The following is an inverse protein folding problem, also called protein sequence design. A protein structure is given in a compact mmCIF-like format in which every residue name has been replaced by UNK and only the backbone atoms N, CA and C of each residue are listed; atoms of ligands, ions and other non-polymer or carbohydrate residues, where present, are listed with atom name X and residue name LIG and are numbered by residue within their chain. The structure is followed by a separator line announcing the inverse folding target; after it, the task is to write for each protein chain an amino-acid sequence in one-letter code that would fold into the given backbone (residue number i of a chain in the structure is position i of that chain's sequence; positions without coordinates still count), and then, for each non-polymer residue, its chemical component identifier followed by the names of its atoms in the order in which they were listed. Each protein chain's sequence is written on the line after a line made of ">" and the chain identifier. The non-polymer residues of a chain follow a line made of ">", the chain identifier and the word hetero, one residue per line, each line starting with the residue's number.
data_IF_856813775388
#
_entry.id   IF_856813775388
#
_cell.length_a   1.000
_cell.length_b   1.000
_cell.length_c   1.000
_cell.angle_alpha   90.00
_cell.angle_beta   90.00
_cell.angle_gamma   90.00
#
_symmetry.space_group_name_H-M   'P 1'
#
loop_
_entity.id
_entity.type
_entity.pdbx_description
1 polymer ?
#
# COMPACT_ATOMS: atom_id res chain seq x y z
N UNK A 1 -16.85 -16.61 23.68
CA UNK A 1 -17.11 -17.81 22.84
C UNK A 1 -16.27 -18.48 23.23
N UNK A 2 -16.11 -19.67 23.76
CA UNK A 2 -14.86 -20.74 24.40
C UNK A 2 -14.98 -21.50 22.81
N UNK A 3 -15.76 -21.98 22.65
CA UNK A 3 -16.02 -23.06 21.73
C UNK A 3 -15.28 -22.82 20.49
N UNK A 4 -15.07 -21.87 19.87
CA UNK A 4 -15.62 -21.88 17.93
C UNK A 4 -13.58 -22.36 18.15
N UNK A 5 -13.51 -23.63 17.13
CA UNK A 5 -12.03 -23.72 16.72
C UNK A 5 -11.70 -23.13 16.07
N UNK A 6 -9.92 -23.17 16.04
CA UNK A 6 -9.02 -21.96 15.71
C UNK A 6 -9.02 -22.42 13.82
N UNK A 7 -9.19 -21.55 13.09
CA UNK A 7 -9.71 -22.31 11.93
C UNK A 7 -8.29 -22.92 11.00
N UNK A 8 -8.56 -23.91 10.32
CA UNK A 8 -7.35 -24.60 9.34
C UNK A 8 -6.37 -23.19 8.66
N UNK A 9 -5.90 -23.96 7.87
CA UNK A 9 -5.31 -23.20 7.22
C UNK A 9 -5.98 -22.77 5.68
N UNK A 10 -6.32 -24.03 5.43
CA UNK A 10 -7.50 -24.01 4.25
C UNK A 10 -8.99 -23.25 4.52
N UNK A 11 -9.71 -23.29 5.70
CA UNK A 11 -10.63 -22.15 6.03
C UNK A 11 -10.25 -20.95 5.82
N UNK A 12 -9.67 -20.85 5.83
CA UNK A 12 -8.51 -19.15 6.22
C UNK A 12 -8.10 -18.64 4.81
N UNK A 13 -7.16 -19.79 4.37
CA UNK A 13 -7.31 -19.45 2.70
C UNK A 13 -8.53 -19.08 1.81
N UNK A 14 -9.36 -19.64 2.20
CA UNK A 14 -10.67 -19.21 1.31
C UNK A 14 -11.32 -17.69 1.65
N UNK A 15 -11.06 -17.68 3.22
CA UNK A 15 -11.37 -16.11 3.85
C UNK A 15 -10.47 -15.42 3.02
N UNK A 16 -9.12 -15.61 3.14
CA UNK A 16 -8.24 -14.23 2.41
C UNK A 16 -8.74 -14.21 0.49
N UNK A 17 -9.05 -15.63 0.52
CA UNK A 17 -9.54 -15.69 -1.09
C UNK A 17 -10.41 -14.84 -1.45
N UNK A 18 -11.81 -14.51 -0.64
CA UNK A 18 -13.03 -13.60 -0.47
C UNK A 18 -12.60 -12.73 -0.21
N UNK A 19 -11.38 -12.10 0.22
CA UNK A 19 -11.16 -10.72 0.82
C UNK A 19 -10.58 -10.13 -0.38
N UNK A 20 -9.91 -10.86 -0.86
CA UNK A 20 -8.98 -10.37 -1.82
C UNK A 20 -9.85 -10.65 -3.54
N UNK A 21 -10.82 -10.88 -3.37
CA UNK A 21 -11.79 -11.08 -4.74
C UNK A 21 -12.98 -10.02 -4.53
N UNK A 22 -13.18 -9.38 -3.42
CA UNK A 22 -14.14 -8.58 -3.10
C UNK A 22 -13.76 -7.26 -2.59
N UNK A 23 -11.78 -7.19 -2.64
CA UNK A 23 -11.41 -5.36 -2.31
C UNK A 23 -11.32 -4.78 -3.21
N UNK A 24 -13.05 -3.82 -3.26
CA UNK A 24 -12.98 -2.80 -4.08
C UNK A 24 -12.97 -1.59 -3.47
N UNK A 25 -12.91 -0.27 -4.50
CA UNK A 25 -13.39 0.54 -3.44
C UNK A 25 -12.29 1.15 -2.31
N UNK A 26 -11.03 0.94 -3.27
CA UNK A 26 -9.47 1.85 -2.70
C UNK A 26 -9.14 1.41 -1.34
N UNK A 27 -8.45 2.18 -0.68
CA UNK A 27 -7.71 2.21 0.59
C UNK A 27 -9.17 1.78 1.86
N UNK A 28 -10.06 2.42 1.99
CA UNK A 28 -11.01 2.89 3.16
C UNK A 28 -11.93 1.53 3.00
N UNK A 29 -12.48 1.29 1.60
CA UNK A 29 -13.50 0.31 1.61
C UNK A 29 -12.63 -1.24 1.61
N UNK A 30 -11.81 -1.48 0.77
CA UNK A 30 -10.84 -2.59 1.69
C UNK A 30 -10.57 -2.71 3.14
N UNK A 31 -10.25 -1.55 3.97
CA UNK A 31 -10.06 -1.86 5.35
C UNK A 31 -11.81 -2.23 5.86
N UNK A 32 -12.52 -1.72 5.31
CA UNK A 32 -13.94 -1.58 5.71
C UNK A 32 -14.24 -3.09 5.29
N UNK A 33 -13.73 -3.53 4.28
CA UNK A 33 -14.69 -4.78 4.50
C UNK A 33 -13.62 -6.30 5.50
N UNK A 34 -12.76 -5.61 5.04
CA UNK A 34 -12.21 -6.63 6.06
C UNK A 34 -11.72 -6.67 7.08
N UNK A 35 -12.44 -5.11 8.05
CA UNK A 35 -13.13 -5.12 9.69
C UNK A 35 -14.25 -5.58 9.72
N UNK A 36 -15.16 -5.38 8.33
CA UNK A 36 -16.11 -6.66 8.53
C UNK A 36 -15.91 -7.87 8.63
N UNK A 37 -15.39 -8.31 7.68
CA UNK A 37 -14.97 -9.99 7.73
C UNK A 37 -14.07 -10.44 8.77
N UNK A 38 -13.35 -9.70 8.73
CA UNK A 38 -12.77 -10.35 10.37
C UNK A 38 -12.44 -10.03 11.64
N UNK A 39 -13.31 -8.90 11.93
CA UNK A 39 -13.81 -8.68 13.56
C UNK A 39 -15.36 -9.00 13.26
N UNK A 40 -16.55 -8.59 12.47
CA UNK A 40 -17.44 -8.90 12.85
C UNK A 40 -17.76 -10.36 12.28
N UNK A 41 -17.84 -10.51 11.43
CA UNK A 41 -18.72 -12.14 10.32
C UNK A 41 -17.33 -13.35 11.43
N UNK A 42 -15.87 -12.98 11.19
CA UNK A 42 -15.61 -14.20 11.40
C UNK A 42 -15.37 -14.15 13.14
N UNK A 43 -14.70 -12.58 13.88
CA UNK A 43 -14.23 -12.65 15.03
C UNK A 43 -13.05 -13.41 15.45
N UNK A 44 -12.07 -13.00 14.43
CA UNK A 44 -10.66 -13.68 14.20
C UNK A 44 -9.92 -12.69 15.28
N UNK A 45 -10.00 -11.70 15.49
CA UNK A 45 -9.59 -10.43 16.59
C UNK A 45 -10.53 -9.18 16.81
N UNK A 46 -10.84 -8.65 17.65
CA UNK A 46 -11.81 -7.43 18.38
C UNK A 46 -11.25 -5.90 17.30
N UNK A 47 -12.24 -5.05 18.32
CA UNK A 47 -11.27 -3.48 17.39
C UNK A 47 -10.11 -2.88 17.85
N UNK A 48 -9.98 -3.06 19.13
CA UNK A 48 -8.73 -2.59 19.58
C UNK A 48 -7.25 -3.49 18.98
N UNK A 49 -7.68 -4.82 18.87
CA UNK A 49 -5.98 -5.15 17.75
C UNK A 49 -6.06 -4.65 16.20
N UNK A 50 -7.81 -4.93 15.98
CA UNK A 50 -7.39 -4.09 14.20
C UNK A 50 -7.18 -2.98 13.99
N UNK A 51 -7.24 -2.07 15.17
CA UNK A 51 -6.74 -1.19 15.00
C UNK A 51 -5.87 -0.56 15.16
N UNK A 52 -4.84 -1.26 15.99
CA UNK A 52 -3.67 -1.47 16.52
C UNK A 52 -2.81 -1.93 15.39
N UNK A 53 -3.09 -3.09 14.71
CA UNK A 53 -2.78 -4.13 13.66
C UNK A 53 -2.47 -2.20 12.15
N UNK A 54 -3.99 -1.78 12.00
CA UNK A 54 -3.71 -0.63 11.15
C UNK A 54 -2.86 0.47 11.30
N UNK A 55 -3.20 0.72 12.56
CA UNK A 55 -1.60 1.63 12.73
C UNK A 55 -0.66 1.29 12.69
N UNK A 56 -0.20 -0.06 12.38
CA UNK A 56 1.15 0.01 12.55
C UNK A 56 1.02 -0.04 10.95
N UNK A 57 0.09 -0.80 10.25
CA UNK A 57 0.29 -0.77 8.91
C UNK A 57 0.84 0.87 8.21
N UNK A 58 -0.02 1.74 8.47
CA UNK A 58 0.02 3.08 8.65
C UNK A 58 1.44 3.58 8.71
N UNK A 59 2.25 3.06 9.84
CA UNK A 59 3.96 3.56 9.56
C UNK A 59 4.58 2.70 8.66
N UNK A 60 4.64 1.95 7.68
CA UNK A 60 5.40 1.30 7.20
C UNK A 60 4.85 1.45 5.71
N UNK A 61 6.19 2.06 5.10
CA UNK A 61 6.05 2.04 3.57
C UNK A 61 4.87 0.60 2.75
N UNK A 62 4.27 1.25 2.13
CA UNK A 62 3.20 0.54 1.13
C UNK A 62 1.91 0.51 0.91
N UNK A 63 1.14 -0.35 0.65
CA UNK A 63 -0.27 -0.23 0.66
C UNK A 63 -1.06 -0.95 2.00
N UNK A 64 -1.53 -0.17 2.71
CA UNK A 64 -1.68 -0.60 4.34
C UNK A 64 -2.85 -1.85 4.24
N UNK A 65 -3.63 -1.49 3.58
CA UNK A 65 -5.14 -2.97 3.57
C UNK A 65 -4.28 -4.33 2.90
N UNK A 66 -2.97 -4.04 1.90
CA UNK A 66 -2.21 -5.43 1.62
C UNK A 66 -1.75 -6.01 3.02
N UNK A 67 -0.79 -4.89 3.65
CA UNK A 67 -0.20 -5.14 4.57
C UNK A 67 -1.09 -5.70 5.80
N UNK A 68 -2.14 -4.95 6.46
CA UNK A 68 -2.98 -5.67 7.57
C UNK A 68 -3.16 -7.13 7.16
N UNK A 69 -3.13 -7.24 5.76
CA UNK A 69 -4.12 -8.88 5.53
C UNK A 69 -2.73 -9.70 5.74
N UNK A 70 -1.57 -9.35 5.06
CA UNK A 70 -0.19 -9.79 5.63
C UNK A 70 0.31 -10.19 7.48
N UNK A 71 -0.42 -9.10 7.94
CA UNK A 71 -0.41 -8.96 9.38
C UNK A 71 -1.38 -10.01 9.92
N UNK A 72 -2.52 -9.56 9.32
CA UNK A 72 -3.46 -10.51 10.57
C UNK A 72 -3.74 -12.21 10.34
N UNK A 73 -2.87 -12.39 8.35
CA UNK A 73 -2.71 -13.63 7.61
C UNK A 73 -1.58 -14.24 8.85
N UNK A 74 -0.29 -13.53 9.31
CA UNK A 74 0.73 -13.92 10.14
C UNK A 74 0.31 -14.12 11.42
N UNK A 75 -0.40 -13.00 12.23
CA UNK A 75 -0.99 -13.68 13.39
C UNK A 75 -1.77 -14.68 13.29
N UNK A 76 -2.76 -15.48 12.53
CA UNK A 76 -3.80 -16.54 12.41
C UNK A 76 -2.49 -17.70 11.99
N UNK A 77 -1.71 -17.62 11.19
CA UNK A 77 -1.42 -18.77 10.84
C UNK A 77 0.58 -18.80 10.27
N UNK A 78 0.84 -17.66 11.34
CA UNK A 78 2.37 -17.42 11.13
C UNK A 78 2.47 -16.84 9.54
N UNK A 79 4.12 -17.26 9.24
CA UNK A 79 4.64 -16.47 8.10
C UNK A 79 4.18 -16.91 7.11
N UNK A 80 3.76 -18.63 6.71
CA UNK A 80 3.00 -19.29 5.94
C UNK A 80 1.45 -18.47 5.83
N UNK A 81 0.49 -18.52 6.73
CA UNK A 81 -0.66 -17.26 6.65
C UNK A 81 -0.36 -15.97 6.01
N UNK A 82 0.12 -15.48 6.66
CA UNK A 82 1.23 -13.85 6.12
C UNK A 82 0.54 -13.88 4.46
N UNK A 83 1.64 -14.87 4.15
CA UNK A 83 2.24 -14.71 2.70
C UNK A 83 1.17 -15.32 1.74
N UNK A 84 0.27 -16.28 1.70
CA UNK A 84 -1.19 -16.67 1.30
C UNK A 84 -2.42 -15.57 1.64
N UNK A 85 -2.36 -14.57 3.05
CA UNK A 85 -3.05 -13.77 2.82
C UNK A 85 -2.78 -12.15 1.65
N UNK A 86 -1.34 -12.19 1.63
CA UNK A 86 -0.87 -11.04 1.42
C UNK A 86 -0.75 -11.28 -0.65
N UNK A 87 -0.77 -12.19 -1.08
CA UNK A 87 -0.72 -12.84 -2.38
C UNK A 87 -2.22 -13.27 -2.87
N UNK A 88 -2.92 -13.93 -2.34
CA UNK A 88 -4.44 -13.70 -2.63
C UNK A 88 -5.11 -11.87 -2.53
N UNK A 89 -4.67 -11.35 -1.74
CA UNK A 89 -5.09 -9.67 -1.51
C UNK A 89 -4.70 -9.62 -3.21
N UNK A 90 -3.32 -9.43 -3.29
CA UNK A 90 -2.86 -8.98 -4.38
C UNK A 90 -3.03 -9.52 -5.66
N UNK A 91 -3.37 -11.21 -6.00
CA UNK A 91 -3.31 -11.54 -6.98
C UNK A 91 -4.56 -11.10 -8.43
N UNK A 92 -5.71 -11.03 -7.24
CA UNK A 92 -6.96 -10.68 -8.55
C UNK A 92 -6.99 -9.51 -9.37
N UNK A 93 -5.93 -8.10 -8.18
CA UNK A 93 -5.47 -7.10 -9.03
C UNK A 93 -4.45 -7.47 -10.38
N UNK A 94 -3.74 -8.35 -9.93
CA UNK A 94 -2.91 -8.24 -10.94
C UNK A 94 -3.09 -8.95 -12.10
N UNK A 95 -3.71 -9.88 -12.13
CA UNK A 95 -4.72 -10.79 -12.96
C UNK A 95 -5.59 -9.47 -13.83
N UNK A 96 -6.13 -8.77 -13.06
CA UNK A 96 -7.09 -8.14 -13.83
C UNK A 96 -6.54 -6.38 -14.27
N UNK A 97 -5.65 -5.94 -13.96
CA UNK A 97 -4.62 -4.94 -14.38
C UNK A 97 -4.02 -5.55 -15.40
N UNK A 98 -3.54 -6.31 -15.60
CA UNK A 98 -2.75 -7.35 -16.74
C UNK A 98 -3.42 -7.10 -17.75
N UNK A 99 -4.53 -7.66 -17.08
CA UNK A 99 -5.57 -8.30 -18.65
C UNK A 99 -5.98 -6.47 -19.22
N UNK A 100 -6.19 -5.40 -18.40
CA UNK A 100 -6.43 -4.11 -19.19
C UNK A 100 -5.37 -3.68 -19.43
N UNK A 101 -4.18 -3.97 -19.39
CA UNK A 101 -3.20 -3.14 -19.59
C UNK A 101 -2.84 -3.62 -21.05
N UNK A 102 -2.94 -5.10 -21.41
CA UNK A 102 -3.45 -5.55 -22.94
C UNK A 102 -4.06 -5.06 -23.65
N UNK A 103 -5.63 -4.98 -23.25
CA UNK A 103 -6.21 -4.17 -23.92
C UNK A 103 -6.43 -2.71 -23.93
N UNK A 104 -6.01 -2.07 -23.27
CA UNK A 104 -5.18 -1.10 -23.85
C UNK A 104 -4.14 -0.46 -24.39
N UNK A 105 -2.94 -1.32 -24.26
CA UNK A 105 -2.17 -1.14 -25.60
C UNK A 105 -2.12 -1.72 -27.09
N UNK A 106 -3.42 -2.60 -26.72
CA UNK A 106 -3.63 -3.28 -28.52
C UNK A 106 -4.87 -2.57 -28.66
N UNK A 107 -5.95 -2.41 -28.25
CA UNK A 107 -7.14 -1.47 -28.47
C UNK A 107 -7.58 -0.01 -28.00
N UNK A 108 -6.85 0.66 -27.25
CA UNK A 108 -7.00 1.97 -26.34
C UNK A 108 -7.44 2.63 -27.21
N UNK A 109 -6.75 2.52 -28.78
CA UNK A 109 -7.10 3.82 -29.81
C UNK A 109 -8.18 3.58 -30.86
N UNK A 110 -9.39 2.35 -30.36
CA UNK A 110 -10.47 1.96 -30.88
C UNK A 110 -11.74 2.89 -30.34
N UNK A 111 -12.68 3.70 -31.03
CA UNK A 111 -13.36 4.67 -30.77
C UNK A 111 -14.07 4.35 -29.35
N UNK A 112 -14.88 2.97 -29.42
CA UNK A 112 -15.64 2.27 -28.15
C UNK A 112 -14.69 2.15 -26.88
N UNK A 113 -13.58 1.34 -27.02
CA UNK A 113 -12.76 1.32 -25.99
C UNK A 113 -12.40 2.79 -25.72
N UNK A 114 -11.90 3.99 -26.07
CA UNK A 114 -11.56 5.31 -26.20
C UNK A 114 -12.56 6.16 -25.45
N UNK A 115 -13.81 5.77 -25.83
CA UNK A 115 -14.92 6.36 -24.80
C UNK A 115 -14.99 5.93 -23.05
N UNK A 116 -15.22 4.55 -23.48
CA UNK A 116 -15.09 3.65 -22.29
C UNK A 116 -13.68 4.62 -20.98
N UNK A 117 -12.69 4.28 -21.59
CA UNK A 117 -11.51 5.13 -20.65
C UNK A 117 -11.49 6.50 -20.84
N UNK A 118 -12.48 7.49 -21.53
CA UNK A 118 -12.87 8.50 -21.27
C UNK A 118 -14.12 8.82 -20.04
N UNK A 119 -14.45 8.29 -19.82
CA UNK A 119 -15.58 8.37 -19.01
C UNK A 119 -14.84 7.45 -17.92
N UNK A 120 -13.96 6.54 -17.66
CA UNK A 120 -13.50 6.13 -16.45
C UNK A 120 -12.48 7.69 -16.09
N UNK A 121 -11.72 8.18 -17.01
CA UNK A 121 -10.98 9.37 -16.31
C UNK A 121 -11.97 10.28 -15.59
N UNK A 122 -13.43 10.62 -16.23
CA UNK A 122 -13.95 11.42 -14.88
C UNK A 122 -14.53 11.23 -14.41
N UNK A 123 -15.04 9.55 -14.27
CA UNK A 123 -15.47 8.86 -12.61
C UNK A 123 -14.03 9.13 -11.68
N UNK A 124 -12.78 8.84 -12.00
CA UNK A 124 -11.46 8.52 -11.40
C UNK A 124 -11.31 10.26 -10.67
N UNK A 125 -11.38 11.19 -11.74
CA UNK A 125 -11.10 12.51 -11.30
C UNK A 125 -12.14 13.08 -9.85
N UNK A 126 -13.48 12.29 -10.15
CA UNK A 126 -14.19 12.46 -9.02
C UNK A 126 -13.96 11.41 -7.76
N UNK A 127 -13.49 10.46 -7.92
CA UNK A 127 -12.70 9.81 -6.88
C UNK A 127 -11.98 9.97 -6.59
N UNK A 128 -10.57 10.88 -6.92
CA UNK A 128 -9.53 11.22 -6.28
C UNK A 128 -10.03 12.41 -6.03
N UNK A 129 -10.69 13.57 -5.99
CA UNK A 129 -11.34 14.63 -5.29
C UNK A 129 -12.39 14.22 -4.15
N UNK A 130 -12.77 13.08 -4.38
CA UNK A 130 -13.34 12.75 -2.97
C UNK A 130 -12.51 12.34 -1.85
N UNK A 131 -11.76 11.75 -2.35
CA UNK A 131 -10.57 10.81 -1.68
C UNK A 131 -9.40 12.13 -1.09
N UNK A 132 -9.23 13.34 -1.93
CA UNK A 132 -8.45 14.31 -1.27
C UNK A 132 -9.50 15.17 -0.25
N UNK A 133 -10.71 15.21 -0.63
CA UNK A 133 -11.78 16.01 0.32
C UNK A 133 -12.45 15.22 1.99
N UNK A 134 -11.85 13.81 1.62
CA UNK A 134 -12.32 13.08 2.99
C UNK A 134 -10.78 12.74 3.53
N UNK A 135 -9.75 12.98 2.99
CA UNK A 135 -8.44 12.38 3.67
C UNK A 135 -7.96 14.04 4.28
N UNK A 136 -7.98 14.90 3.90
CA UNK A 136 -7.91 16.45 4.42
C UNK A 136 -8.92 16.46 5.01
N UNK A 137 -10.21 16.32 5.15
CA UNK A 137 -11.30 17.13 6.59
C UNK A 137 -10.93 15.66 7.46
N UNK A 138 -10.30 14.28 7.37
CA UNK A 138 -9.84 13.75 8.39
C UNK A 138 -8.30 14.07 9.27
N UNK A 139 -7.35 15.33 8.74
CA UNK A 139 -6.21 15.07 8.84
C UNK A 139 -5.63 16.49 9.45
N UNK A 140 -6.10 17.84 8.35
CA UNK A 140 -5.98 19.01 8.69
C UNK A 140 -7.45 19.73 9.60
N UNK A 141 -7.21 19.26 10.62
CA UNK A 141 -8.20 19.29 11.69
C UNK A 141 -7.66 21.06 12.42
N UNK A 142 -6.36 21.46 12.30
CA UNK A 142 -6.32 22.22 13.08
C UNK A 142 -4.98 23.29 11.89
N UNK A 143 -4.61 24.53 12.41
CA UNK A 143 -3.66 25.54 11.64
C UNK A 143 -2.09 25.01 11.46
N UNK A 144 -1.64 24.30 12.46
CA UNK A 144 -0.31 23.71 12.03
C UNK A 144 -0.61 22.85 11.16
N UNK A 145 -1.30 21.77 11.12
CA UNK A 145 -1.45 20.66 9.88
C UNK A 145 -1.78 21.45 8.98
N UNK A 146 -2.91 22.48 8.88
CA UNK A 146 -3.50 22.90 7.56
C UNK A 146 -2.01 23.81 6.93
N UNK A 147 -1.01 24.62 8.21
CA UNK A 147 0.26 25.00 7.75
C UNK A 147 1.31 24.22 7.29
N UNK A 148 1.62 23.20 7.25
CA UNK A 148 2.31 22.09 6.95
C UNK A 148 2.03 21.82 5.52
N UNK A 149 0.83 21.21 5.39
CA UNK A 149 0.05 20.94 3.85
C UNK A 149 0.19 22.16 3.00
N UNK A 150 -0.20 23.54 3.36
CA UNK A 150 0.12 24.61 2.29
C UNK A 150 1.94 24.97 2.46
N UNK A 151 2.96 24.76 3.20
CA UNK A 151 4.34 24.82 2.93
C UNK A 151 4.55 23.77 1.87
N UNK A 152 3.71 22.56 2.56
CA UNK A 152 4.41 21.46 1.23
C UNK A 152 3.63 21.44 -0.35
N UNK A 153 2.62 22.00 -0.50
CA UNK A 153 2.31 22.78 -1.82
C UNK A 153 3.45 23.38 -2.68
N UNK A 154 3.44 24.55 -1.41
CA UNK A 154 4.57 25.44 -2.38
C UNK A 154 5.92 25.17 -2.96
N UNK A 155 6.18 24.35 -1.13
CA UNK A 155 7.32 23.18 -1.76
C UNK A 155 7.51 22.66 -2.78
N UNK A 156 6.86 21.66 -2.80
CA UNK A 156 6.37 20.66 -4.72
C UNK A 156 6.04 21.79 -5.97
N UNK A 157 5.43 22.26 -5.44
CA UNK A 157 4.70 23.14 -6.67
C UNK A 157 5.57 24.35 -7.06
N UNK A 158 6.10 24.74 -6.22
CA UNK A 158 6.74 26.62 -6.60
C UNK A 158 8.45 26.39 -6.54
N UNK A 159 9.01 25.36 -5.95
CA UNK A 159 10.80 25.00 -5.60
C UNK A 159 11.02 23.49 -6.45
N UNK A 160 10.25 22.85 -7.10
CA UNK A 160 9.87 21.42 -6.99
C UNK A 160 11.12 20.45 -6.65
N UNK A 161 10.83 20.44 -5.12
CA UNK A 161 11.18 20.12 -3.62
C UNK A 161 11.34 19.02 -3.84
N UNK A 162 12.03 17.56 -3.64
CA UNK A 162 12.01 16.09 -4.01
C UNK A 162 10.87 15.82 -2.92
N UNK A 163 10.13 15.11 -3.28
CA UNK A 163 8.67 14.83 -2.33
C UNK A 163 9.77 13.59 -0.89
N UNK A 164 10.63 12.93 -1.39
CA UNK A 164 10.60 12.40 -0.49
C UNK A 164 11.75 13.27 0.98
N UNK A 165 11.93 14.05 0.00
CA UNK A 165 12.54 15.59 1.37
C UNK A 165 11.15 16.13 2.21
N UNK A 166 10.10 16.13 1.50
CA UNK A 166 8.93 16.76 1.81
C UNK A 166 8.65 16.06 3.17
N UNK A 167 8.47 14.75 2.80
CA UNK A 167 7.94 13.20 3.83
C UNK A 167 9.11 13.61 5.04
N UNK A 168 10.27 13.70 5.04
CA UNK A 168 11.23 13.09 6.06
C UNK A 168 11.19 14.35 6.54
N UNK A 169 10.67 15.70 6.16
CA UNK A 169 10.82 16.97 7.29
C UNK A 169 9.48 17.23 7.89
N UNK A 170 8.55 16.38 7.46
CA UNK A 170 7.28 16.53 8.07
C UNK A 170 7.35 15.94 8.92
N UNK A 171 6.96 14.79 9.09
CA UNK A 171 7.67 13.37 10.07
C UNK A 171 8.47 13.82 10.82
N UNK A 172 9.82 14.82 10.74
CA UNK A 172 10.65 15.11 11.69
C UNK A 172 10.06 16.85 12.62
N UNK A 173 8.99 17.25 11.87
CA UNK A 173 8.29 18.22 12.21
C UNK A 173 7.43 17.21 13.36
N UNK A 174 6.56 16.46 12.78
CA UNK A 174 5.58 16.17 13.63
C UNK A 174 5.99 14.88 14.88
N UNK A 175 7.49 14.51 15.02
CA UNK A 175 7.82 13.93 15.71
C UNK A 175 8.49 15.04 16.91
N UNK A 176 9.27 15.60 16.45
CA UNK A 176 9.91 17.05 17.61
C UNK A 176 8.31 17.88 18.46
N UNK A 177 7.76 18.06 17.57
CA UNK A 177 6.24 18.81 17.68
C UNK A 177 5.46 17.52 19.34
N UNK A 178 5.56 16.38 18.44
CA UNK A 178 5.02 15.54 19.91
C UNK A 178 6.19 15.52 21.34
N UNK A 179 6.97 15.61 20.84
CA UNK A 179 8.36 14.86 21.61
C UNK A 179 7.96 16.65 23.20
N UNK A 180 7.86 17.45 22.28
CA UNK A 180 7.80 19.28 22.66
C UNK A 180 6.42 19.76 23.43
N UNK A 181 5.99 18.53 23.62
CA UNK A 181 4.52 18.47 24.41
C UNK A 181 3.02 19.66 23.48
N UNK A 182 3.19 20.16 22.43
CA UNK A 182 2.64 20.71 21.71
C UNK A 182 1.16 20.32 21.48
N UNK A 183 0.14 20.82 21.63
CA UNK A 183 -1.31 20.13 21.79
C UNK A 183 -1.42 19.96 20.37
N UNK A 184 -0.80 20.84 19.09
CA UNK A 184 -1.49 20.59 17.43
C UNK A 184 -0.99 19.00 17.08
N UNK A 185 0.07 18.36 18.33
CA UNK A 185 0.79 16.97 17.87
C UNK A 185 0.38 16.29 18.13
N UNK A 186 -0.33 16.83 19.44
CA UNK A 186 -1.08 15.49 20.23
C UNK A 186 -2.40 14.55 19.07
N UNK A 187 -2.05 13.48 18.89
CA UNK A 187 -3.13 12.99 17.97
C UNK A 187 -4.42 12.26 18.75
N UNK A 188 -4.93 12.79 18.17
CA UNK A 188 -6.12 11.96 18.20
C UNK A 188 -6.15 10.48 17.42
N UNK A 189 -5.45 9.67 17.71
CA UNK A 189 -5.33 8.69 17.19
C UNK A 189 -6.58 7.64 17.07
N UNK A 190 -7.88 8.54 17.48
CA UNK A 190 -9.27 7.79 17.55
C UNK A 190 -9.75 7.30 15.98
N UNK A 191 -9.13 6.56 15.31
CA UNK A 191 -10.73 6.15 14.61
C UNK A 191 -11.92 6.45 14.64
N UNK A 192 -12.55 6.97 14.62
CA UNK A 192 -14.25 7.09 14.81
C UNK A 192 -14.32 5.64 14.72
N UNK A 193 -15.50 5.56 15.46
CA UNK A 193 -15.68 3.97 15.71
C UNK A 193 -15.86 3.15 13.87
N UNK A 194 -15.44 2.31 14.00
CA UNK A 194 -15.08 1.42 12.50
C UNK A 194 -16.54 0.14 12.76
N UNK A 195 -17.41 0.55 12.14
CA UNK A 195 -18.52 -0.49 11.80
C UNK A 195 -19.58 0.19 13.05
N UNK A 196 -20.63 -0.69 12.97
CA UNK A 196 -21.73 -0.36 13.67
C UNK A 196 -21.74 -1.42 14.98
N UNK A 197 -20.77 -2.63 15.07
CA UNK A 197 -20.74 -3.48 15.93
C UNK A 197 -19.31 -3.55 16.65
N UNK A 198 -19.48 -2.86 18.00
CA UNK A 198 -17.85 -3.28 18.47
C UNK A 198 -17.85 -4.46 19.13
N UNK A 199 -16.69 -5.31 18.64
CA UNK A 199 -16.51 -6.24 19.16
C UNK A 199 -15.35 -6.26 20.13
N UNK A 200 -15.49 -6.92 21.30
CA UNK A 200 -14.21 -6.87 22.49
C UNK A 200 -13.29 -8.04 22.32
N UNK A 201 -11.79 -7.82 22.38
CA UNK A 201 -10.70 -8.57 21.93
C UNK A 201 -11.40 -9.75 22.65
N UNK A 202 -11.92 -9.80 23.84
CA UNK A 202 -12.20 -10.90 25.22
C UNK A 202 -13.12 -11.75 24.32
N UNK A 203 -14.14 -11.73 23.53
CA UNK A 203 -14.51 -12.39 22.61
C UNK A 203 -14.65 -13.07 21.10
N UNK A 204 -12.97 -13.03 20.93
CA UNK A 204 -12.54 -13.52 19.29
C UNK A 204 -11.39 -14.28 19.83
N UNK A 205 -10.75 -14.91 18.98
CA UNK A 205 -10.22 -16.19 18.60
C UNK A 205 -9.08 -15.97 18.87
N UNK A 206 -8.31 -14.35 18.98
CA UNK A 206 -7.08 -14.24 19.58
C UNK A 206 -7.08 -13.61 20.64
N UNK A 207 -8.14 -13.27 21.21
CA UNK A 207 -8.19 -13.11 22.77
C UNK A 207 -7.64 -11.67 23.01
N UNK A 208 -7.59 -11.77 24.35
CA UNK A 208 -6.60 -10.31 24.67
C UNK A 208 -5.22 -10.90 25.19
N UNK A 209 -4.71 -12.13 25.28
CA UNK A 209 -3.66 -12.79 25.04
C UNK A 209 -2.79 -12.07 23.79
N UNK A 210 -1.59 -11.62 23.66
CA UNK A 210 -0.15 -12.18 22.23
C UNK A 210 -0.20 -13.55 22.45
N UNK A 211 -0.38 -13.91 21.07
CA UNK A 211 0.19 -15.37 20.42
C UNK A 211 1.22 -15.47 20.73
N UNK A 212 2.31 -16.69 21.20
CA UNK A 212 3.61 -16.90 21.32
C UNK A 212 4.48 -16.90 20.52
N UNK A 213 3.71 -16.64 19.33
CA UNK A 213 4.91 -16.59 18.11
C UNK A 213 5.13 -15.26 17.96
N UNK A 214 4.59 -14.27 18.33
CA UNK A 214 4.70 -12.91 18.50
C UNK A 214 6.05 -12.61 19.28
N UNK A 215 6.85 -13.34 20.12
CA UNK A 215 7.77 -13.17 20.58
C UNK A 215 8.84 -12.90 19.53
N UNK A 216 9.75 -11.83 20.12
CA UNK A 216 11.05 -11.36 19.37
C UNK A 216 12.00 -13.22 19.35
N UNK A 217 12.07 -13.30 18.39
CA UNK A 217 13.31 -14.17 18.31
C UNK A 217 14.49 -13.71 16.93
N UNK A 218 15.20 -13.37 17.62
CA UNK A 218 16.66 -12.71 16.77
C UNK A 218 16.93 -13.69 15.30
N UNK A 219 16.52 -14.57 15.79
CA UNK A 219 17.31 -15.97 14.45
C UNK A 219 16.33 -15.97 13.60
N UNK A 220 14.86 -15.75 14.39
CA UNK A 220 14.06 -15.17 13.05
C UNK A 220 14.39 -14.19 12.33
N UNK A 221 13.85 -13.12 12.93
CA UNK A 221 14.08 -12.11 11.85
C UNK A 221 15.53 -11.97 11.37
N UNK A 222 17.08 -12.47 11.39
CA UNK A 222 17.83 -12.45 10.91
C UNK A 222 17.15 -13.11 9.75
N UNK A 223 17.14 -14.54 9.58
CA UNK A 223 16.28 -15.37 8.67
C UNK A 223 15.68 -14.62 7.67
N UNK A 224 14.29 -13.89 8.43
CA UNK A 224 13.54 -13.92 7.52
C UNK A 224 13.57 -12.54 6.55
N UNK A 225 14.66 -11.84 7.23
CA UNK A 225 15.14 -10.43 6.50
C UNK A 225 16.21 -11.00 5.57
N UNK A 226 17.06 -11.81 5.49
CA UNK A 226 17.77 -12.42 4.87
C UNK A 226 17.18 -12.85 3.56
N UNK A 227 16.13 -13.52 3.60
CA UNK A 227 15.43 -14.12 3.05
C UNK A 227 14.61 -13.14 2.13
N UNK A 228 13.79 -12.00 2.34
CA UNK A 228 13.15 -10.97 1.55
C UNK A 228 14.11 -10.02 1.01
N UNK A 229 15.25 -9.72 1.80
CA UNK A 229 16.20 -8.53 0.89
C UNK A 229 16.70 -9.24 -0.28
N UNK A 230 17.05 -10.74 -0.24
CA UNK A 230 17.52 -11.42 -1.51
C UNK A 230 16.91 -11.35 -2.44
N UNK A 231 15.54 -12.08 -1.93
CA UNK A 231 14.46 -12.08 -2.70
C UNK A 231 14.05 -11.09 -3.71
N UNK A 232 14.23 -9.92 -2.52
CA UNK A 232 13.48 -8.49 -3.29
C UNK A 232 14.89 -7.70 -4.04
N UNK A 233 16.30 -7.66 -3.59
CA UNK A 233 17.25 -6.89 -3.88
C UNK A 233 18.08 -7.25 -4.75
N UNK A 234 18.33 -9.12 -5.07
CA UNK A 234 19.41 -9.89 -5.58
C UNK A 234 18.56 -9.96 -7.13
N UNK A 235 17.25 -9.51 -7.51
CA UNK A 235 16.95 -9.31 -8.74
C UNK A 235 16.87 -8.17 -9.18
N UNK A 236 16.67 -7.21 -8.18
CA UNK A 236 17.05 -5.59 -9.00
C UNK A 236 18.75 -5.87 -9.29
N UNK A 237 19.28 -5.95 -8.38
CA UNK A 237 21.23 -5.64 -8.86
C UNK A 237 21.70 -6.30 -9.80
N UNK A 238 21.27 -7.67 -10.06
CA UNK A 238 21.30 -8.22 -11.18
C UNK A 238 21.13 -8.25 -12.41
N UNK A 239 19.66 -7.80 -12.17
CA UNK A 239 19.14 -6.54 -13.78
C UNK A 239 19.99 -5.19 -13.88
N UNK A 240 20.63 -4.55 -12.94
CA UNK A 240 21.29 -3.47 -13.01
C UNK A 240 22.72 -3.88 -13.60
N UNK A 241 23.31 -4.83 -13.14
CA UNK A 241 24.74 -5.46 -13.44
C UNK A 241 24.65 -6.20 -14.53
N UNK A 242 23.77 -6.45 -14.96
CA UNK A 242 23.39 -6.85 -16.83
C UNK A 242 23.03 -6.30 -17.75
N UNK A 243 21.89 -5.62 -18.03
CA UNK A 243 21.57 -4.87 -18.88
C UNK A 243 21.84 -3.48 -18.67
N UNK A 244 22.37 -3.23 -17.28
CA UNK A 244 22.82 -1.75 -16.98
C UNK A 244 21.74 -0.53 -16.88
N UNK A 245 22.27 1.00 -16.38
CA UNK A 245 21.29 1.96 -15.72
C UNK A 245 20.24 2.34 -16.51
N UNK A 246 20.77 2.34 -17.71
CA UNK A 246 19.56 2.96 -18.85
C UNK A 246 18.47 1.76 -19.30
N UNK A 247 18.68 0.96 -18.41
CA UNK A 247 17.48 -0.47 -19.60
C UNK A 247 16.52 -0.52 -18.75
N UNK A 248 15.14 -0.15 -19.34
CA UNK A 248 14.05 0.11 -18.76
C UNK A 248 13.18 -0.59 -17.62
N UNK A 249 14.10 -2.35 -17.62
CA UNK A 249 13.88 -3.21 -16.71
C UNK A 249 14.27 -2.64 -15.40
N UNK A 250 15.80 -2.58 -15.66
CA UNK A 250 16.73 -1.80 -14.66
C UNK A 250 16.12 -0.68 -13.93
N UNK A 251 15.72 0.21 -14.45
CA UNK A 251 14.68 1.70 -14.23
C UNK A 251 13.64 1.16 -13.77
N UNK A 252 12.77 0.10 -14.23
CA UNK A 252 11.39 0.19 -13.77
C UNK A 252 11.72 -0.63 -11.75
N UNK A 253 12.44 -2.09 -11.99
CA UNK A 253 13.57 -2.25 -11.14
C UNK A 253 13.34 -1.76 -9.60
N UNK A 254 14.41 -0.17 -10.12
CA UNK A 254 14.75 0.46 -9.17
C UNK A 254 14.07 1.36 -8.95
N UNK A 255 13.39 2.74 -9.63
CA UNK A 255 12.50 3.55 -9.35
C UNK A 255 11.21 2.85 -8.19
N UNK A 256 10.62 1.38 -8.58
CA UNK A 256 10.02 0.96 -7.98
C UNK A 256 10.11 0.36 -6.97
N UNK A 257 11.77 -0.01 -6.11
CA UNK A 257 12.20 -0.44 -5.40
C UNK A 257 12.26 0.78 -4.61
N UNK A 258 12.41 2.04 -5.23
CA UNK A 258 12.91 3.19 -3.80
C UNK A 258 11.28 3.36 -3.61
N UNK A 259 10.50 3.44 -4.49
CA UNK A 259 9.05 3.74 -4.11
C UNK A 259 8.38 3.29 -3.02
N UNK A 260 8.75 1.82 -3.26
CA UNK A 260 8.42 0.79 -1.92
C UNK A 260 9.45 0.40 -0.74
N UNK A 261 9.91 1.81 -0.43
CA UNK A 261 10.23 2.69 0.82
C UNK A 261 10.38 3.37 0.95
N UNK A 262 9.79 4.50 0.41
CA UNK A 262 9.81 5.94 0.57
C UNK A 262 7.75 6.38 0.69
N UNK A 263 7.19 4.77 -0.04
CA UNK A 263 5.84 5.31 0.34
C UNK A 263 4.90 5.34 1.25
N UNK A 264 5.13 6.56 2.01
CA UNK A 264 3.71 6.76 3.24
C UNK A 264 2.93 7.31 3.62
N UNK A 265 1.78 7.31 4.14
CA UNK A 265 0.82 7.89 3.75
C UNK A 265 -0.28 6.86 3.09
N UNK A 266 -0.08 5.89 2.99
CA UNK A 266 -0.98 5.39 1.78
C UNK A 266 -0.89 5.74 0.28
N UNK A 267 -1.43 5.32 -0.46
CA UNK A 267 -1.14 4.54 -2.17
C UNK A 267 -0.98 6.08 -2.78
N UNK A 268 -2.35 6.47 -2.56
CA UNK A 268 -2.40 8.09 -3.00
C UNK A 268 -1.19 9.16 -2.92
N UNK A 269 -0.45 9.16 -2.27
CA UNK A 269 0.45 10.14 -2.04
C UNK A 269 1.67 10.03 -2.72
N UNK A 270 1.80 8.50 -3.25
CA UNK A 270 2.85 8.21 -3.99
C UNK A 270 2.39 7.96 -5.67
N UNK A 271 1.13 8.14 -5.75
CA UNK A 271 0.97 7.67 -7.18
C UNK A 271 1.07 9.09 -7.57
N UNK A 272 1.37 10.71 -7.44
CA UNK A 272 1.46 11.35 -8.23
C UNK A 272 2.41 11.94 -8.23
N UNK A 273 3.60 11.37 -7.34
CA UNK A 273 5.11 11.42 -7.67
C UNK A 273 5.43 10.50 -8.83
N UNK A 274 4.89 8.68 -9.07
CA UNK A 274 5.19 8.03 -9.94
C UNK A 274 3.91 8.50 -10.83
N UNK A 275 3.06 9.24 -11.21
CA UNK A 275 2.40 10.14 -12.46
C UNK A 275 3.65 11.05 -13.22
N UNK A 276 4.43 11.70 -12.48
CA UNK A 276 5.01 12.65 -13.04
C UNK A 276 6.29 11.92 -13.02
N UNK A 277 6.84 10.99 -12.70
CA UNK A 277 8.19 10.38 -12.83
C UNK A 277 8.38 10.25 -14.37
N UNK A 278 6.85 8.82 -14.35
CA UNK A 278 6.66 8.20 -15.34
C UNK A 278 6.33 9.03 -16.77
N UNK A 279 5.93 10.21 -16.78
CA UNK A 279 5.46 11.07 -17.74
C UNK A 279 7.03 11.60 -18.37
N UNK A 280 7.86 12.70 -17.35
CA UNK A 280 8.41 13.37 -17.82
C UNK A 280 9.68 13.08 -17.74
N UNK A 281 10.45 11.76 -16.54
CA UNK A 281 11.64 11.64 -16.37
C UNK A 281 11.73 10.42 -17.18
N UNK A 282 11.03 9.24 -17.40
CA UNK A 282 11.11 8.26 -17.65
C UNK A 282 10.51 7.95 -18.86
N UNK A 283 9.49 8.84 -19.55
CA UNK A 283 8.80 8.90 -20.42
C UNK A 283 7.59 7.60 -21.22
N UNK A 284 7.81 6.41 -19.65
CA UNK A 284 7.11 5.33 -20.00
C UNK A 284 5.81 5.74 -19.87
N UNK A 285 4.98 6.84 -19.97
CA UNK A 285 3.37 7.27 -20.02
C UNK A 285 3.60 8.28 -20.58
N UNK A 286 2.28 9.00 -21.55
CA UNK A 286 1.78 9.62 -22.22
C UNK A 286 1.30 10.64 -21.20
N UNK A 287 0.70 11.89 -21.67
CA UNK A 287 0.00 12.85 -20.63
C UNK A 287 -1.48 12.39 -20.52
N UNK A 288 -2.00 11.90 -19.24
CA UNK A 288 -3.04 11.36 -19.34
C UNK A 288 -3.27 9.98 -19.04
N UNK A 289 -2.43 8.99 -19.52
CA UNK A 289 -2.47 7.57 -19.56
C UNK A 289 -2.23 7.35 -17.71
N UNK A 290 -1.70 7.74 -17.11
CA UNK A 290 -2.09 7.72 -15.70
C UNK A 290 -3.36 7.60 -15.07
N UNK A 291 -4.02 8.59 -15.62
CA UNK A 291 -5.12 8.56 -14.92
C UNK A 291 -6.61 7.66 -15.65
N UNK A 292 -6.05 6.56 -16.76
CA UNK A 292 -6.73 5.40 -17.51
C UNK A 292 -5.77 4.10 -16.54
N UNK A 293 -4.88 4.31 -15.93
CA UNK A 293 -4.34 3.39 -14.94
C UNK A 293 -4.64 3.54 -13.64
N UNK A 294 -5.20 4.77 -13.17
CA UNK A 294 -5.65 4.63 -11.72
C UNK A 294 -7.04 4.51 -12.47
N UNK A 295 -7.92 4.58 -12.90
CA UNK A 295 -9.28 4.12 -12.92
C UNK A 295 -9.44 2.76 -13.35
N UNK A 296 -8.70 2.09 -13.95
CA UNK A 296 -8.10 0.69 -13.60
C UNK A 296 -8.47 -0.10 -12.86
N UNK A 297 -7.16 0.70 -11.86
CA UNK A 297 -6.74 0.51 -10.36
C UNK A 297 -8.16 0.77 -9.53
N UNK A 298 -9.06 1.55 -9.44
CA UNK A 298 -10.02 1.91 -8.45
C UNK A 298 -11.39 1.20 -8.84
N UNK A 299 -11.58 0.24 -10.04
CA UNK A 299 -12.88 -0.52 -10.83
C UNK A 299 -12.13 -2.01 -10.72
N UNK A 300 -10.95 -2.41 -10.29
CA UNK A 300 -10.18 -3.68 -10.15
C UNK A 300 -10.20 -4.23 -8.67
N UNK A 301 -10.47 -5.57 -8.19
CA UNK A 301 -10.16 -5.83 -6.98
C UNK A 301 -8.51 -5.67 -6.62
N UNK A 302 -8.17 -4.89 -5.48
CA UNK A 302 -7.04 -5.37 -5.11
C UNK A 302 -6.31 -3.87 -4.49
N UNK A 303 -5.19 -3.96 -4.44
CA UNK A 303 -5.05 -2.75 -3.50
C UNK A 303 -4.75 -1.47 -4.90
N UNK A 304 -5.19 -0.02 -4.32
CA UNK A 304 -4.62 1.09 -5.55
C UNK A 304 -3.60 1.29 -6.26
N UNK A 305 -2.86 0.97 -5.41
CA UNK A 305 -1.09 1.14 -5.59
C UNK A 305 -1.07 -0.07 -7.14
N UNK A 306 -1.81 -0.85 -7.39
CA UNK A 306 -1.79 -2.10 -8.62
C UNK A 306 -1.61 -1.21 -9.85
N UNK A 307 -1.72 0.19 -10.13
CA UNK A 307 -1.81 0.89 -11.46
C UNK A 307 -0.08 1.02 -11.28
N UNK A 308 1.15 0.52 -10.51
CA UNK A 308 2.53 0.68 -10.74
C UNK A 308 2.33 -0.57 -11.93
N UNK A 309 1.70 -1.78 -11.60
CA UNK A 309 2.02 -2.84 -12.76
C UNK A 309 1.38 -1.95 -14.24
N UNK A 310 0.58 -1.22 -14.23
CA UNK A 310 0.13 -0.62 -15.25
C UNK A 310 1.33 0.08 -16.11
N UNK A 311 1.77 1.25 -15.07
CA UNK A 311 3.20 1.83 -15.67
C UNK A 311 4.30 0.88 -15.90
N UNK A 312 4.86 -0.11 -15.30
CA UNK A 312 5.84 -0.84 -15.15
C UNK A 312 5.38 -2.02 -16.78
N UNK A 313 4.61 -2.00 -17.14
CA UNK A 313 4.04 -2.74 -18.38
C UNK A 313 4.29 -1.41 -19.90
N UNK A 314 3.57 -0.47 -19.59
CA UNK A 314 3.34 0.57 -20.73
C UNK A 314 4.69 1.04 -20.12
N UNK A 315 5.66 0.89 -19.31
CA UNK A 315 7.19 1.68 -20.17
C UNK A 315 7.94 0.57 -20.77
N UNK A 316 7.81 -0.68 -20.26
CA UNK A 316 8.92 -1.94 -20.76
C UNK A 316 8.03 -2.32 -22.06
N UNK A 317 6.50 -2.14 -22.60
CA UNK A 317 6.10 -2.12 -24.00
C UNK A 317 6.44 -1.31 -24.79
N UNK A 318 6.52 -0.06 -24.43
CA UNK A 318 7.23 0.91 -25.70
C UNK A 318 8.79 1.10 -25.72
N UNK A 319 9.52 0.55 -24.65
CA UNK A 319 10.96 0.49 -24.73
C UNK A 319 10.83 -1.51 -24.84
N UNK A 320 10.44 -2.19 -25.82
CA UNK A 320 10.81 -3.47 -25.72
C UNK A 320 11.75 -4.05 -26.31
N UNK A 321 12.79 -3.67 -27.00
CA UNK A 321 14.27 -3.68 -27.08
C UNK A 321 14.50 -4.96 -27.94
N UNK A 322 14.75 -5.92 -27.82
CA UNK A 322 14.55 -7.13 -28.21
C UNK A 322 13.48 -8.18 -27.91
N UNK A 323 12.46 -7.91 -26.93
CA UNK A 323 11.26 -8.70 -26.73
C UNK A 323 10.09 -8.33 -28.06
N UNK A 324 9.30 -8.89 -27.84
CA UNK A 324 8.10 -8.45 -28.20
C UNK A 324 7.65 -7.55 -27.45
N UNK A 325 6.84 -6.55 -27.77
CA UNK A 325 6.26 -5.72 -27.00
C UNK A 325 5.33 -6.11 -25.87
N UNK A 326 4.18 -6.87 -26.20
CA UNK A 326 3.43 -7.38 -25.11
C UNK A 326 4.08 -8.37 -23.98
N UNK A 327 5.27 -8.99 -24.18
CA UNK A 327 6.09 -9.69 -23.59
C UNK A 327 6.82 -8.96 -22.46
N UNK A 328 7.83 -7.78 -23.19
CA UNK A 328 8.58 -7.13 -22.32
C UNK A 328 7.45 -5.92 -21.73
N UNK A 329 6.04 -5.52 -22.23
CA UNK A 329 5.20 -5.27 -21.30
C UNK A 329 4.49 -6.46 -20.15
N UNK A 330 4.54 -7.01 -20.44
CA UNK A 330 3.98 -8.55 -19.41
C UNK A 330 5.06 -8.64 -18.22
N UNK A 331 6.33 -8.79 -19.01
CA UNK A 331 7.60 -9.07 -17.81
C UNK A 331 8.00 -7.34 -16.80
N UNK A 332 7.14 -6.91 -17.33
CA UNK A 332 7.42 -4.92 -17.34
C UNK A 332 6.73 -5.01 -15.73
N UNK A 333 5.46 -5.13 -16.15
CA UNK A 333 4.44 -5.05 -15.32
C UNK A 333 4.62 -6.09 -13.73
N UNK A 334 4.27 -7.74 -14.39
CA UNK A 334 5.05 -8.37 -13.31
C UNK A 334 6.60 -7.94 -12.10
N UNK A 335 7.62 -7.05 -13.00
CA UNK A 335 8.58 -6.82 -11.98
C UNK A 335 8.43 -5.44 -11.33
N UNK A 336 7.67 -4.58 -12.12
CA UNK A 336 6.74 -3.43 -10.90
C UNK A 336 5.75 -4.27 -9.61
N UNK A 337 5.24 -5.03 -9.93
CA UNK A 337 4.48 -5.77 -9.04
C UNK A 337 5.44 -6.07 -8.11
N UNK A 338 6.52 -6.97 -8.27
CA UNK A 338 7.32 -7.28 -7.38
C UNK A 338 8.14 -6.58 -6.53
N UNK A 339 8.62 -5.39 -7.17
CA UNK A 339 9.54 -4.80 -6.24
C UNK A 339 8.77 -3.84 -5.47
N UNK A 340 7.64 -3.74 -6.01
CA UNK A 340 6.37 -3.02 -5.06
C UNK A 340 5.84 -3.58 -3.60
N UNK A 341 5.82 -4.73 -3.59
CA UNK A 341 4.77 -5.74 -3.00
C UNK A 341 5.72 -6.70 -1.86
N UNK A 342 7.00 -7.40 -2.51
CA UNK A 342 8.32 -7.75 -1.58
C UNK A 342 8.67 -7.28 -0.33
N UNK A 343 8.80 -5.81 -0.68
CA UNK A 343 9.11 -5.24 0.44
C UNK A 343 8.07 -5.14 2.15
N UNK A 344 7.16 -5.11 1.60
CA UNK A 344 5.90 -4.95 2.37
C UNK A 344 5.57 -6.29 3.16
N UNK A 345 6.07 -7.47 2.45
CA UNK A 345 6.02 -9.18 3.41
C UNK A 345 7.31 -8.60 4.61
N UNK A 346 8.39 -8.56 3.89
CA UNK A 346 9.75 -7.61 4.88
C UNK A 346 9.59 -6.82 6.15
N UNK A 347 8.83 -6.11 6.32
CA UNK A 347 8.42 -4.88 6.89
C UNK A 347 7.34 -5.46 7.98
N UNK A 348 6.35 -6.30 7.10
CA UNK A 348 5.32 -6.82 8.23
C UNK A 348 5.87 -8.15 8.89
N UNK A 349 7.04 -8.93 8.56
CA UNK A 349 7.33 -10.08 8.90
C UNK A 349 8.67 -9.69 10.04
N UNK A 350 9.34 -8.74 9.69
CA UNK A 350 10.34 -7.81 10.69
C UNK A 350 9.62 -7.18 11.58
N UNK A 351 8.56 -6.44 11.67
CA UNK A 351 8.56 -5.30 12.48
C UNK A 351 7.02 -6.00 13.06
N UNK A 352 6.30 -7.19 13.04
CA UNK A 352 5.34 -7.02 13.66
C UNK A 352 5.40 -7.53 14.78
N UNK A 353 6.68 -9.07 15.32
CA UNK A 353 6.68 -8.93 16.60
C UNK A 353 7.62 -7.68 17.57
N UNK A 354 7.33 -6.24 16.95
CA UNK A 354 8.13 -5.54 17.62
C UNK A 354 7.11 -4.80 18.31
N UNK A 355 6.29 -4.33 17.21
CA UNK A 355 5.08 -3.53 17.17
C UNK A 355 3.91 -4.01 18.41
N UNK A 356 4.21 -4.46 18.74
CA UNK A 356 3.33 -5.93 19.63
C UNK A 356 3.39 -5.50 20.86
N UNK A 357 4.89 -5.37 21.40
CA UNK A 357 5.45 -4.16 22.52
C UNK A 357 5.36 -2.70 22.56
N UNK A 358 4.75 -1.78 21.28
CA UNK A 358 5.08 -0.56 21.39
C UNK A 358 3.08 -0.05 21.42
N UNK A 359 2.64 -0.77 22.05
CA UNK A 359 1.47 -0.32 21.92
C UNK A 359 0.62 0.80 22.09
N UNK A 360 1.10 1.91 22.86
CA UNK A 360 1.17 3.12 23.75
C UNK A 360 2.22 4.22 22.99
N UNK A 361 3.46 4.25 21.81
CA UNK A 361 4.12 5.14 21.90
C UNK A 361 3.20 5.85 21.01
N UNK A 362 3.09 7.17 21.35
CA UNK A 362 2.41 8.84 20.87
C UNK A 362 3.00 9.75 20.16
N UNK A 363 4.51 9.29 20.34
CA UNK A 363 5.70 10.51 19.22
C UNK A 363 5.51 9.73 17.65
N UNK A 364 5.35 7.93 17.52
CA UNK A 364 5.28 7.66 16.26
C UNK A 364 4.04 8.08 15.65
N UNK A 365 2.84 7.99 16.39
CA UNK A 365 1.53 8.71 15.75
C UNK A 365 1.34 9.71 15.30
N UNK A 366 2.14 10.56 16.28
CA UNK A 366 2.09 12.47 15.88
C UNK A 366 2.93 12.30 14.41
N UNK A 367 4.25 11.56 14.29
CA UNK A 367 5.27 11.89 13.19
C UNK A 367 4.41 11.57 12.15
N UNK A 368 3.58 10.36 12.12
CA UNK A 368 2.84 9.89 10.72
C UNK A 368 1.30 10.92 10.69
N UNK A 369 0.92 11.41 11.44
CA UNK A 369 -0.38 12.56 11.36
C UNK A 369 0.22 13.66 10.40
N UNK A 370 1.88 14.05 11.07
CA UNK A 370 2.43 15.37 10.32
C UNK A 370 2.64 14.92 8.40
N UNK A 371 3.01 13.54 8.62
CA UNK A 371 3.36 12.90 6.93
C UNK A 371 2.17 12.87 6.20
N UNK A 372 1.09 12.63 7.10
CA UNK A 372 -0.14 12.07 5.63
C UNK A 372 -0.95 13.89 5.86
N UNK A 373 -0.48 15.13 6.68
CA UNK A 373 -0.63 16.29 6.56
C UNK A 373 0.01 16.99 5.45
N UNK A 374 1.24 16.43 5.34
CA UNK A 374 1.89 17.08 4.41
C UNK A 374 2.14 16.22 2.64
N UNK A 375 1.51 15.10 2.92
CA UNK A 375 0.67 14.11 1.25
C UNK A 375 -0.36 14.98 0.93
#
# INVERSE_FOLDING_TARGET
>A
MPDRPYPSLAEATRIWARIGLLSFGGPAGQIALMHRILVEEQRWLGEKRFLHALNYCMLLPGPEAMQLAVYVGWLMHRTLGGIIAGLLFVLPGVVAIMALSWVYALFGNVGPVEAIFFGLKAAVLAIVVQAVIRIGSRVLKNSTMMGIAALSFIAIFGFSVPFPVIILAAGCIGFLGSRSGLSAFRGEGGHGKLGKVQVDDSQTLLGEETPGHTEINRSYALRISTAFLLLWLAPVAVLFAILGTEQVFSQIAGFFSIMAVVTFGGAYAVLAYVAQEAVQNFGWLAPGEMLDGLGMAETTPGPLIMVTQFVGFMGAFRESGALSPLAAGTLGGLLATWVTFTPCFLWIFLGAPFIERLRDNKALTAALTAITAAV
#
